data_IF_424374961148
#
_entry.id   IF_424374961148
#
_cell.length_a   1.000
_cell.length_b   1.000
_cell.length_c   1.000
_cell.angle_alpha   90.00
_cell.angle_beta   90.00
_cell.angle_gamma   90.00
#
_symmetry.space_group_name_H-M   'P 1'
#
loop_
_entity.id
_entity.type
_entity.pdbx_description
1 polymer ?
#
# COMPACT_ATOMS: atom_id res chain seq x y z
N UNK A 1 6.23 15.67 13.73
CA UNK A 1 6.88 14.22 13.87
C UNK A 1 6.70 13.23 13.57
N UNK A 2 6.78 12.01 12.71
CA UNK A 2 6.43 10.96 12.00
C UNK A 2 5.90 10.45 13.07
N UNK A 3 4.67 10.08 12.92
CA UNK A 3 3.55 9.43 13.70
C UNK A 3 4.19 7.58 13.96
N UNK A 4 3.75 6.94 15.30
CA UNK A 4 4.35 5.48 14.82
C UNK A 4 2.97 4.64 14.28
N UNK A 5 3.13 4.89 13.00
CA UNK A 5 2.43 3.83 11.93
C UNK A 5 2.67 1.91 12.17
N UNK A 6 2.14 1.66 11.20
CA UNK A 6 2.31 -0.51 11.55
C UNK A 6 3.08 -0.46 10.22
N UNK A 7 3.63 -1.44 10.85
CA UNK A 7 4.83 -2.21 10.08
C UNK A 7 4.59 -2.35 8.48
N UNK A 8 3.09 -2.57 8.41
CA UNK A 8 2.42 -2.60 6.93
C UNK A 8 1.32 -2.71 7.49
N UNK A 9 0.59 -1.51 6.19
CA UNK A 9 -1.00 -0.93 6.19
C UNK A 9 -1.05 -1.52 4.60
N UNK A 10 -2.48 -1.79 4.79
CA UNK A 10 -2.83 -2.98 3.55
C UNK A 10 -3.85 -1.10 2.81
N UNK A 11 -2.40 -1.19 1.71
CA UNK A 11 -3.06 0.01 0.67
C UNK A 11 -4.43 -0.28 -0.82
N UNK A 12 -4.57 -1.37 -0.56
CA UNK A 12 -5.64 -2.01 -1.51
C UNK A 12 -5.57 -3.47 -1.77
N UNK A 13 -6.75 -3.72 -2.58
CA UNK A 13 -6.50 -5.34 -2.89
C UNK A 13 -7.63 -5.56 -3.98
N UNK A 14 -7.01 -6.28 -5.03
CA UNK A 14 -8.06 -6.73 -6.50
C UNK A 14 -8.33 -8.29 -6.39
N UNK A 15 -9.52 -8.70 -6.14
CA UNK A 15 -9.90 -10.13 -6.60
C UNK A 15 -10.16 -10.35 -7.75
N UNK A 16 -9.70 -11.51 -8.37
CA UNK A 16 -9.60 -12.05 -9.51
C UNK A 16 -9.94 -13.19 -9.47
N UNK A 17 -10.76 -14.17 -10.47
CA UNK A 17 -11.43 -15.41 -10.38
C UNK A 17 -10.37 -15.77 -11.46
N UNK A 18 -9.87 -16.90 -11.95
CA UNK A 18 -8.96 -17.91 -12.24
C UNK A 18 -9.38 -19.05 -12.63
N UNK A 19 -9.26 -19.24 -13.93
CA UNK A 19 -9.45 -21.05 -14.53
C UNK A 19 -8.40 -21.57 -14.14
N UNK A 20 -7.97 -23.56 -14.26
CA UNK A 20 -6.85 -23.73 -13.92
C UNK A 20 -6.13 -23.18 -15.20
N UNK A 21 -4.71 -22.80 -14.86
CA UNK A 21 -3.59 -22.26 -15.74
C UNK A 21 -3.63 -21.07 -16.39
N UNK A 22 -4.78 -20.27 -15.87
CA UNK A 22 -4.96 -19.07 -16.70
C UNK A 22 -4.22 -17.98 -15.73
N UNK A 23 -3.41 -16.83 -16.16
CA UNK A 23 -2.94 -15.85 -15.28
C UNK A 23 -3.62 -14.55 -15.64
N UNK A 24 -3.79 -13.59 -15.34
CA UNK A 24 -4.32 -12.40 -15.59
C UNK A 24 -3.34 -10.96 -14.79
N UNK A 25 -3.58 -10.28 -15.22
CA UNK A 25 -2.76 -8.48 -14.60
C UNK A 25 -3.88 -7.87 -13.88
N UNK A 26 -3.34 -7.61 -12.65
CA UNK A 26 -4.20 -6.76 -11.93
C UNK A 26 -4.02 -5.57 -11.25
N UNK A 27 -4.84 -4.71 -11.47
CA UNK A 27 -3.65 -3.30 -11.39
C UNK A 27 -4.56 -2.52 -9.88
N UNK A 28 -4.24 -2.57 -9.10
CA UNK A 28 -4.20 -2.37 -7.58
C UNK A 28 -3.92 -0.80 -8.06
N UNK A 29 -5.09 0.74 -7.61
CA UNK A 29 -4.68 1.92 -7.87
C UNK A 29 -4.56 1.86 -6.17
N UNK A 30 -3.53 2.86 -5.51
CA UNK A 30 -3.27 3.14 -4.32
C UNK A 30 -3.38 4.61 -4.12
N UNK A 31 -4.32 5.35 -3.53
CA UNK A 31 -4.86 6.26 -3.44
C UNK A 31 -3.79 7.08 -2.66
N UNK A 32 -3.88 8.31 -2.59
CA UNK A 32 -3.09 9.43 -1.82
C UNK A 32 -3.29 9.26 -0.20
N UNK A 33 -4.17 9.19 -0.04
CA UNK A 33 -4.37 8.70 1.17
C UNK A 33 -4.30 7.66 2.52
N UNK A 34 -4.03 6.82 1.46
CA UNK A 34 -3.45 5.61 1.85
C UNK A 34 -1.89 5.70 1.84
N UNK A 35 -1.30 6.42 1.84
CA UNK A 35 0.03 6.53 2.16
C UNK A 35 0.38 8.02 2.76
N UNK A 36 -0.80 8.30 3.41
CA UNK A 36 -0.84 9.57 4.24
C UNK A 36 -1.03 9.39 5.80
N UNK A 37 -0.54 10.03 6.51
CA UNK A 37 -0.78 10.21 8.21
C UNK A 37 -1.39 10.75 8.61
N UNK A 38 -2.54 11.25 9.56
CA UNK A 38 -2.90 12.26 10.26
C UNK A 38 -1.84 13.06 11.34
N UNK A 39 -1.55 14.02 11.13
CA UNK A 39 -0.75 15.39 11.69
C UNK A 39 -1.61 15.94 12.58
N UNK A 40 -1.20 15.78 13.88
CA UNK A 40 -2.40 16.01 14.73
C UNK A 40 -1.83 17.73 15.01
N UNK A 41 -0.62 18.20 14.94
CA UNK A 41 -0.21 19.89 14.85
C UNK A 41 -0.98 20.77 13.54
N UNK A 42 -1.12 20.09 12.32
CA UNK A 42 -1.54 20.50 11.69
C UNK A 42 -3.43 20.50 11.34
N UNK A 43 -3.96 19.61 11.80
CA UNK A 43 -5.35 18.94 12.25
C UNK A 43 -5.52 18.41 10.75
N UNK A 44 -4.84 17.98 9.87
CA UNK A 44 -4.37 17.77 8.56
C UNK A 44 -4.02 16.31 8.09
N UNK A 45 -4.46 15.52 7.10
CA UNK A 45 -4.02 14.36 6.04
C UNK A 45 -2.59 15.02 5.72
N UNK A 46 -1.01 14.09 6.12
CA UNK A 46 -0.28 14.70 5.58
C UNK A 46 0.73 13.42 4.56
N UNK A 47 0.96 13.42 3.47
CA UNK A 47 1.03 12.66 2.89
C UNK A 47 2.67 12.39 3.21
N UNK A 48 3.36 11.16 3.61
CA UNK A 48 4.71 10.73 3.88
C UNK A 48 5.78 11.49 2.48
N UNK A 49 6.76 12.55 2.88
CA UNK A 49 7.52 12.69 1.82
C UNK A 49 8.61 11.90 1.34
N UNK A 50 8.87 10.93 -0.08
CA UNK A 50 9.73 10.77 -0.25
C UNK A 50 9.07 8.96 -0.67
N UNK A 51 10.04 8.03 -0.36
CA UNK A 51 10.16 6.24 -0.76
C UNK A 51 9.34 6.29 -0.02
N UNK A 52 8.47 5.36 -0.87
CA UNK A 52 7.20 4.47 -0.15
C UNK A 52 7.58 2.96 -0.24
N UNK A 53 7.62 1.89 0.33
CA UNK A 53 8.10 0.71 0.26
C UNK A 53 6.56 0.07 0.36
N UNK A 54 6.56 -0.50 -0.84
CA UNK A 54 5.25 -1.05 -0.99
C UNK A 54 5.01 -2.90 -1.38
N UNK A 55 4.45 -3.12 -0.97
CA UNK A 55 4.54 -5.37 -0.46
C UNK A 55 3.54 -5.49 -1.45
N UNK A 56 3.65 -6.82 -2.10
CA UNK A 56 2.12 -7.06 -2.88
C UNK A 56 2.27 -9.05 -2.44
N UNK A 57 1.12 -9.39 -2.21
CA UNK A 57 1.35 -10.95 -1.49
C UNK A 57 -0.15 -11.18 -1.36
N UNK A 58 -0.27 -12.55 -1.28
CA UNK A 58 -1.95 -13.30 -1.23
C UNK A 58 -1.91 -12.95 0.13
N UNK A 59 -1.49 -12.76 1.26
CA UNK A 59 -1.64 -11.95 2.69
C UNK A 59 -0.61 -11.21 3.29
N UNK A 60 -0.81 -11.00 4.62
CA UNK A 60 0.29 -10.00 5.22
C UNK A 60 1.39 -10.64 5.44
N UNK A 61 0.97 -12.10 5.53
CA UNK A 61 2.51 -13.45 6.13
C UNK A 61 2.87 -13.27 5.09
N UNK A 62 2.58 -13.53 3.32
CA UNK A 62 3.18 -14.03 2.18
C UNK A 62 3.55 -13.13 1.28
N UNK A 63 4.20 -12.53 1.19
CA UNK A 63 4.01 -11.04 0.32
C UNK A 63 5.84 -11.37 -0.10
N UNK A 64 5.47 -11.21 -1.56
CA UNK A 64 6.29 -11.93 -2.65
C UNK A 64 7.17 -11.05 -3.58
N UNK A 65 6.03 -9.72 -3.53
CA UNK A 65 7.21 -8.58 -4.58
C UNK A 65 6.96 -7.76 -2.96
N UNK A 66 7.89 -7.08 -3.83
CA UNK A 66 8.15 -5.29 -3.31
C UNK A 66 8.94 -4.17 -4.58
N UNK A 67 8.34 -3.22 -4.02
CA UNK A 67 8.92 -2.28 -4.42
C UNK A 67 9.22 -0.50 -4.02
N UNK A 68 9.37 -0.25 -4.58
CA UNK A 68 9.43 1.54 -3.68
C UNK A 68 8.51 2.86 -4.99
N UNK A 69 7.41 3.19 -4.55
CA UNK A 69 7.17 4.42 -5.29
C UNK A 69 7.45 5.55 -4.05
N UNK A 70 7.71 6.83 -5.21
CA UNK A 70 7.46 8.36 -4.70
C UNK A 70 6.57 8.41 -4.40
N UNK A 71 6.45 8.95 -2.95
CA UNK A 71 5.23 10.11 -2.99
C UNK A 71 4.91 11.26 -2.73
#
# INVERSE_FOLDING_TARGET
MPVPTPAVQLAGFGRVELEPGASERVAVAIPRDAVSYYDVESHDFVSAQGAVEVHVGASSADLRLSGTVQA
#
